data_IF_214970986128
#
_entry.id   IF_214970986128
#
_cell.length_a   1.000
_cell.length_b   1.000
_cell.length_c   1.000
_cell.angle_alpha   90.00
_cell.angle_beta   90.00
_cell.angle_gamma   90.00
#
_symmetry.space_group_name_H-M   'P 1'
#
loop_
_entity.id
_entity.type
_entity.pdbx_description
1 polymer ?
#
# COMPACT_ATOMS: atom_id res chain seq x y z
N UNK A 1 0.70 -9.98 8.55
CA UNK A 1 1.30 -8.83 8.51
C UNK A 1 2.30 -8.48 7.69
N UNK A 2 2.29 -7.74 6.42
CA UNK A 2 3.51 -6.92 5.77
C UNK A 2 3.92 -5.55 6.47
N UNK A 3 5.32 -5.29 6.20
CA UNK A 3 5.53 -3.93 6.54
C UNK A 3 6.59 -3.66 4.90
N UNK A 4 6.34 -2.22 4.86
CA UNK A 4 6.80 -1.63 3.37
C UNK A 4 6.85 -0.20 3.83
N UNK A 5 7.65 0.42 2.55
CA UNK A 5 8.01 1.41 2.25
C UNK A 5 7.11 1.95 1.04
N UNK A 6 6.09 3.08 1.14
CA UNK A 6 5.52 3.79 0.10
C UNK A 6 6.35 4.06 -1.01
N UNK A 7 6.05 3.18 -2.27
CA UNK A 7 6.90 3.60 -3.29
C UNK A 7 6.58 5.23 -3.98
N UNK A 8 5.36 5.12 -4.35
CA UNK A 8 4.68 6.68 -4.64
C UNK A 8 3.42 5.70 -4.25
N UNK A 9 2.55 6.81 -4.11
CA UNK A 9 0.66 6.88 -3.97
C UNK A 9 0.38 8.13 -5.25
N UNK A 10 -0.31 7.80 -6.29
CA UNK A 10 -1.46 9.00 -6.67
C UNK A 10 -2.87 9.18 -6.38
N UNK A 11 -2.82 10.02 -5.09
CA UNK A 11 -4.38 10.39 -4.96
C UNK A 11 -5.31 11.14 -5.66
N UNK A 12 -4.88 11.29 -7.05
CA UNK A 12 -5.78 11.62 -8.17
C UNK A 12 -6.27 10.52 -8.92
N UNK A 13 -5.35 9.45 -8.80
CA UNK A 13 -5.51 8.20 -9.58
C UNK A 13 -6.10 7.14 -8.36
N UNK A 14 -5.48 7.20 -7.31
CA UNK A 14 -6.37 6.44 -6.32
C UNK A 14 -5.80 5.07 -6.35
N UNK A 15 -4.77 5.21 -6.82
CA UNK A 15 -3.62 3.76 -6.66
C UNK A 15 -2.16 4.43 -6.43
N UNK A 16 -1.30 3.17 -5.86
CA UNK A 16 -0.17 3.31 -5.88
C UNK A 16 0.75 2.01 -5.42
N UNK A 17 2.20 1.85 -5.05
CA UNK A 17 3.14 1.17 -5.13
C UNK A 17 3.48 0.77 -4.04
N UNK A 18 3.87 -0.52 -2.99
CA UNK A 18 4.45 -0.45 -1.33
C UNK A 18 5.66 -0.75 -1.87
N UNK A 19 6.63 -1.24 -2.08
CA UNK A 19 8.21 -1.64 -1.88
C UNK A 19 8.44 -2.73 -0.54
N UNK A 20 7.71 -4.36 -0.39
CA UNK A 20 7.85 -4.76 1.06
C UNK A 20 9.37 -4.51 1.26
N UNK A 21 9.64 -4.90 2.73
CA UNK A 21 11.15 -4.45 3.58
C UNK A 21 11.66 -6.10 3.16
N UNK A 22 11.31 -7.01 2.55
CA UNK A 22 11.92 -7.97 2.54
C UNK A 22 12.62 -8.13 1.24
N UNK A 23 12.10 -7.28 0.56
CA UNK A 23 12.96 -7.11 -0.58
C UNK A 23 11.91 -7.70 -1.47
N UNK A 24 10.62 -7.87 -1.52
CA UNK A 24 9.69 -8.92 -2.67
C UNK A 24 9.76 -7.58 -3.86
N UNK A 25 8.56 -8.34 -4.51
CA UNK A 25 8.01 -7.62 -5.66
C UNK A 25 6.99 -6.42 -5.04
N UNK A 26 7.12 -5.32 -5.84
CA UNK A 26 6.34 -4.21 -5.58
C UNK A 26 5.12 -4.71 -5.81
N UNK A 27 4.42 -3.93 -4.47
CA UNK A 27 2.53 -4.34 -3.97
C UNK A 27 1.75 -3.67 -4.23
N UNK A 28 0.85 -3.64 -5.33
CA UNK A 28 -0.15 -2.49 -5.21
C UNK A 28 -0.97 -2.52 -4.47
N UNK A 29 -1.51 -1.19 -4.63
CA UNK A 29 -1.98 -0.67 -3.59
C UNK A 29 -3.09 0.31 -3.69
N UNK A 30 -4.47 0.40 -3.86
CA UNK A 30 -5.49 0.85 -3.83
C UNK A 30 -6.29 1.86 -2.59
N UNK A 31 -6.56 3.12 -3.23
CA UNK A 31 -7.34 3.70 -2.11
C UNK A 31 -8.28 3.33 -1.27
N UNK A 32 -8.91 1.95 -1.56
CA UNK A 32 -10.02 1.63 -0.69
C UNK A 32 -9.49 0.47 0.12
N UNK A 33 -8.41 0.43 -0.30
CA UNK A 33 -7.51 -0.76 0.76
C UNK A 33 -6.93 -0.03 2.15
N UNK A 34 -6.73 1.56 1.68
CA UNK A 34 -5.99 1.90 3.06
C UNK A 34 -7.21 2.54 4.32
N UNK A 35 -6.83 1.54 5.44
CA UNK A 35 -7.37 2.15 6.72
C UNK A 35 -7.12 3.19 7.37
N UNK A 36 -8.63 3.58 7.96
CA UNK A 36 -8.50 4.83 8.67
C UNK A 36 -9.64 5.72 7.95
N UNK A 37 -10.11 6.87 9.03
CA UNK A 37 -11.23 7.37 8.50
C UNK A 37 -10.56 8.81 8.54
N UNK A 38 -10.90 9.21 6.85
CA UNK A 38 -11.13 9.83 6.04
C UNK A 38 -9.64 10.39 5.41
N UNK A 39 -8.64 9.84 5.99
CA UNK A 39 -7.44 9.94 4.99
C UNK A 39 -6.78 8.66 4.65
N UNK A 40 -6.66 8.81 3.50
CA UNK A 40 -7.24 7.61 2.06
C UNK A 40 -5.47 8.26 0.96
N UNK A 41 -4.51 8.70 1.90
CA UNK A 41 -3.59 9.08 1.00
C UNK A 41 -2.31 8.53 1.82
N UNK A 42 -1.41 8.18 1.16
CA UNK A 42 -0.18 7.66 1.46
C UNK A 42 1.30 9.11 0.47
N UNK A 43 1.76 8.78 1.95
CA UNK A 43 3.33 10.08 1.38
C UNK A 43 4.59 8.66 1.10
N UNK A 44 4.96 9.35 -0.15
CA UNK A 44 6.59 8.67 -0.93
C UNK A 44 7.06 8.37 0.74
N UNK A 45 7.84 7.32 0.72
CA UNK A 45 8.82 6.70 1.66
C UNK A 45 8.38 6.07 2.74
N UNK A 46 6.80 6.54 2.59
CA UNK A 46 6.26 6.74 4.40
C UNK A 46 6.17 5.04 4.72
N UNK A 47 6.69 4.49 6.09
CA UNK A 47 6.19 3.44 6.51
C UNK A 47 4.53 2.90 6.88
N UNK A 48 4.44 1.95 6.06
CA UNK A 48 3.01 1.22 6.30
C UNK A 48 2.75 -0.66 6.39
N UNK A 49 1.86 -1.10 7.38
CA UNK A 49 1.42 -2.20 7.63
C UNK A 49 0.68 -2.26 6.71
N UNK A 50 0.51 -3.83 6.00
CA UNK A 50 -0.21 -4.28 5.34
C UNK A 50 -0.76 -5.81 5.11
N UNK A 51 -1.39 -6.02 4.35
CA UNK A 51 -2.08 -8.02 4.15
C UNK A 51 -1.76 -7.84 2.75
N UNK A 52 -0.87 -8.72 2.45
CA UNK A 52 -0.91 -8.83 1.21
C UNK A 52 -1.75 -10.32 0.79
N UNK A 53 -2.96 -9.91 -0.68
CA UNK A 53 -3.77 -10.32 -1.08
C UNK A 53 -3.20 -10.75 -2.36
N UNK A 54 -3.96 -11.75 -3.28
CA UNK A 54 -3.74 -12.12 -4.77
C UNK A 54 -5.04 -11.27 -5.32
N UNK A 55 -4.68 -10.32 -5.91
CA UNK A 55 -5.64 -9.34 -7.12
C UNK A 55 -5.34 -10.12 -8.53
N UNK A 56 -5.94 -8.82 -9.32
CA UNK A 56 -5.92 -9.48 -10.96
C UNK A 56 -5.15 -8.96 -11.59
N UNK A 57 -4.00 -8.21 -10.49
CA UNK A 57 -2.42 -7.73 -11.19
C UNK A 57 -1.42 -8.47 -10.62
N UNK A 58 -1.70 -9.01 -9.85
CA UNK A 58 -0.87 -9.86 -8.99
C UNK A 58 -1.32 -9.51 -7.51
N UNK A 59 0.42 -9.05 -6.52
CA UNK A 59 0.19 -9.51 -5.28
C UNK A 59 -0.98 -7.59 -4.91
N UNK A 60 -1.51 -7.51 -3.57
CA UNK A 60 -2.22 -6.41 -3.57
C UNK A 60 -2.52 -6.32 -2.34
N UNK A 61 -1.74 -5.26 -1.60
CA UNK A 61 -2.22 -4.39 -0.16
C UNK A 61 -3.72 -4.78 0.13
N UNK A 62 -4.19 -5.30 1.65
CA UNK A 62 -5.27 -4.68 2.12
C UNK A 62 -4.71 -4.39 3.50
N UNK A 63 -5.87 -3.60 3.40
CA UNK A 63 -6.04 -2.94 5.27
C UNK A 63 -4.19 -2.28 5.22
N UNK A 64 -4.35 -0.92 4.46
CA UNK A 64 -3.09 -0.67 4.92
C UNK A 64 -3.30 0.27 5.72
N UNK A 65 -2.39 0.97 6.55
CA UNK A 65 -2.39 1.60 7.64
C UNK A 65 -1.00 2.35 7.88
N UNK A 66 -0.78 3.38 8.21
CA UNK A 66 0.61 3.94 8.67
C UNK A 66 1.39 3.31 10.09
N UNK A 67 2.22 2.77 10.04
CA UNK A 67 2.95 2.28 11.02
C UNK A 67 3.26 3.25 11.97
#
# INVERSE_FOLDING_TARGET
MATGTVKWFSSEKGFGFITPEDGSADVFVHFSAISGDGYRNLDESQRVQYDVSQGQKGPQAANVRPV
#
